data_IF_950689114549
#
_entry.id   IF_950689114549
#
_cell.length_a   1.000
_cell.length_b   1.000
_cell.length_c   1.000
_cell.angle_alpha   90.00
_cell.angle_beta   90.00
_cell.angle_gamma   90.00
#
_symmetry.space_group_name_H-M   'P 1'
#
loop_
_entity.id
_entity.type
_entity.pdbx_description
1 polymer ?
#
# COMPACT_ATOMS: atom_id res chain seq x y z
N UNK A 1 -3.75 -21.37 1.64
CA UNK A 1 -5.13 -21.21 0.08
C UNK A 1 -4.60 -20.15 -0.52
N UNK A 2 -3.38 -20.11 -1.80
CA UNK A 2 -2.75 -19.26 -1.51
C UNK A 2 -3.40 -18.46 -2.77
N UNK A 3 -4.47 -18.30 -3.62
CA UNK A 3 -5.14 -18.25 -4.93
C UNK A 3 -6.41 -17.83 -4.87
N UNK A 4 -6.51 -16.17 -3.52
CA UNK A 4 -8.33 -15.94 -3.90
C UNK A 4 -7.69 -15.18 -4.80
N UNK A 5 -6.29 -14.14 -4.91
CA UNK A 5 -6.73 -13.25 -5.87
C UNK A 5 -7.02 -13.80 -7.56
N UNK A 6 -5.96 -15.47 -7.75
CA UNK A 6 -6.26 -16.19 -9.04
C UNK A 6 -8.10 -16.26 -9.14
N UNK A 7 -8.77 -16.65 -8.12
CA UNK A 7 -10.27 -16.91 -7.96
C UNK A 7 -10.80 -15.47 -8.86
N UNK A 8 -10.10 -14.66 -8.00
CA UNK A 8 -10.58 -13.30 -8.05
C UNK A 8 -10.79 -12.72 -9.50
N UNK A 9 -9.59 -13.05 -10.15
CA UNK A 9 -9.38 -12.44 -11.58
C UNK A 9 -9.86 -13.45 -12.67
N UNK A 10 -10.04 -15.22 -12.62
CA UNK A 10 -10.74 -15.37 -12.76
C UNK A 10 -12.27 -15.76 -12.63
N UNK A 11 -13.22 -15.24 -11.66
CA UNK A 11 -14.34 -14.59 -11.46
C UNK A 11 -14.67 -13.49 -12.18
N UNK A 12 -13.95 -12.28 -12.05
CA UNK A 12 -13.90 -10.72 -12.15
C UNK A 12 -13.04 -10.70 -13.58
N UNK A 13 -12.61 -11.36 -14.22
CA UNK A 13 -11.39 -11.10 -15.29
C UNK A 13 -10.42 -10.23 -15.20
N UNK A 14 -10.41 -9.32 -16.13
CA UNK A 14 -10.05 -8.13 -16.68
C UNK A 14 -10.48 -7.04 -15.58
N UNK A 15 -11.55 -7.16 -15.55
CA UNK A 15 -11.80 -5.92 -14.90
C UNK A 15 -11.56 -5.82 -13.34
N UNK A 16 -11.47 -6.67 -12.36
CA UNK A 16 -11.45 -7.32 -11.38
C UNK A 16 -9.57 -6.86 -11.44
N UNK A 17 -8.50 -7.03 -12.38
CA UNK A 17 -7.11 -7.25 -12.20
C UNK A 17 -6.82 -5.37 -12.21
N UNK A 18 -7.87 -4.60 -13.21
CA UNK A 18 -7.66 -3.10 -13.05
C UNK A 18 -8.35 -2.66 -12.16
N UNK A 19 -9.59 -2.82 -11.38
CA UNK A 19 -9.60 -2.38 -10.34
C UNK A 19 -8.77 -2.54 -9.03
N UNK A 20 -8.23 -3.47 -9.01
CA UNK A 20 -6.54 -3.70 -7.52
C UNK A 20 -6.09 -2.67 -8.02
N UNK A 21 -5.45 -2.86 -9.46
CA UNK A 21 -4.11 -1.96 -10.09
C UNK A 21 -4.90 -0.28 -9.49
N UNK A 22 -6.10 0.02 -9.66
CA UNK A 22 -6.72 1.93 -9.54
C UNK A 22 -6.65 1.67 -8.40
N UNK A 23 -6.76 1.08 -7.02
CA UNK A 23 -6.90 1.27 -5.54
C UNK A 23 -5.58 1.95 -5.46
N UNK A 24 -4.53 0.24 -5.65
CA UNK A 24 -3.58 0.61 -5.07
C UNK A 24 -2.40 2.23 -5.61
N UNK A 25 -3.04 2.28 -6.55
CA UNK A 25 -2.30 3.60 -7.66
C UNK A 25 -2.48 4.72 -6.31
N UNK A 26 -4.19 4.78 -6.38
CA UNK A 26 -5.00 5.71 -5.87
C UNK A 26 -4.27 5.64 -4.18
N UNK A 27 -3.96 4.65 -3.49
CA UNK A 27 -3.62 4.25 -2.32
C UNK A 27 -1.73 4.96 -2.16
N UNK A 28 -1.08 4.94 -2.85
CA UNK A 28 -0.02 5.13 -2.99
C UNK A 28 -0.20 6.53 -3.29
N UNK A 29 -1.21 7.39 -4.26
CA UNK A 29 -0.79 8.89 -4.18
C UNK A 29 -1.25 8.97 -3.02
N UNK A 30 -2.00 8.83 -2.13
CA UNK A 30 -2.59 9.34 -0.76
C UNK A 30 -1.35 9.46 0.08
N UNK A 31 -0.53 7.74 0.00
CA UNK A 31 0.55 7.99 1.31
C UNK A 31 1.98 9.16 0.82
N UNK A 32 1.95 9.19 -0.32
CA UNK A 32 3.14 10.36 -1.30
C UNK A 32 2.29 12.10 -0.63
N UNK A 33 1.04 11.72 -0.77
CA UNK A 33 0.78 13.56 -0.29
C UNK A 33 1.02 13.70 1.19
N UNK A 34 0.42 12.77 1.78
CA UNK A 34 0.95 12.30 3.60
C UNK A 34 2.37 12.95 3.77
N UNK A 35 3.09 12.03 2.96
CA UNK A 35 4.60 12.16 2.96
C UNK A 35 5.15 13.50 2.61
N UNK A 36 4.70 14.37 2.16
CA UNK A 36 5.07 15.26 1.30
C UNK A 36 4.01 16.53 2.21
N UNK A 37 3.15 16.50 2.55
CA UNK A 37 2.89 17.16 3.95
C UNK A 37 3.34 17.62 5.51
N UNK A 38 4.30 16.02 5.58
CA UNK A 38 5.24 16.22 6.55
C UNK A 38 6.37 17.25 7.15
N UNK A 39 6.25 18.30 8.06
CA UNK A 39 6.98 19.23 8.44
C UNK A 39 8.72 18.64 8.54
N UNK A 40 9.38 19.79 8.00
CA UNK A 40 10.95 19.26 7.84
C UNK A 40 11.53 18.94 8.84
N UNK A 41 11.11 19.35 10.26
CA UNK A 41 11.47 18.99 11.72
C UNK A 41 10.66 17.72 12.07
N UNK A 42 9.57 16.73 11.38
CA UNK A 42 9.90 15.50 11.83
C UNK A 42 10.09 14.96 10.65
N UNK A 43 11.40 14.55 9.95
CA UNK A 43 12.26 13.90 8.71
C UNK A 43 11.84 12.10 9.37
N UNK A 44 12.37 12.13 10.46
CA UNK A 44 11.78 10.45 10.66
C UNK A 44 10.39 9.71 10.23
N UNK A 45 8.96 10.77 10.91
CA UNK A 45 7.48 10.39 10.64
C UNK A 45 7.81 10.07 9.07
N UNK A 46 8.58 11.71 7.78
CA UNK A 46 8.47 11.41 6.48
C UNK A 46 9.00 9.94 6.10
N UNK A 47 10.23 9.83 7.03
CA UNK A 47 11.00 8.50 6.27
C UNK A 47 10.48 7.40 6.80
N UNK A 48 9.20 7.18 7.66
CA UNK A 48 8.61 5.83 7.97
C UNK A 48 7.65 5.76 6.82
N UNK A 49 6.54 7.02 6.70
CA UNK A 49 5.80 6.95 5.63
C UNK A 49 6.14 6.77 4.38
N UNK A 50 7.45 6.95 3.67
CA UNK A 50 8.06 6.72 2.72
C UNK A 50 8.78 5.04 2.71
N UNK A 51 9.15 4.70 3.84
CA UNK A 51 9.60 3.24 3.83
C UNK A 51 8.15 2.33 3.99
N UNK A 52 7.39 2.49 4.16
CA UNK A 52 5.98 1.89 3.86
C UNK A 52 5.10 2.22 2.31
N UNK A 53 5.50 2.65 1.98
CA UNK A 53 5.31 3.44 0.36
C UNK A 53 5.60 2.45 -0.20
N UNK A 54 7.32 2.70 0.07
CA UNK A 54 8.30 1.66 -0.72
C UNK A 54 7.79 -0.06 -1.11
N UNK A 55 7.51 -0.26 0.67
CA UNK A 55 7.18 -1.51 0.98
C UNK A 55 5.60 -1.94 0.21
N UNK A 56 4.87 -1.30 0.04
CA UNK A 56 3.45 -1.73 -0.86
C UNK A 56 4.10 -1.55 -2.30
N UNK A 57 4.66 -0.44 -2.53
CA UNK A 57 4.99 -0.07 -3.92
C UNK A 57 5.76 -1.28 -4.75
N UNK A 58 6.53 -1.92 -3.99
CA UNK A 58 7.21 -3.10 -4.82
C UNK A 58 6.41 -4.47 -4.56
N UNK A 59 5.48 -4.69 -3.49
CA UNK A 59 4.49 -5.71 -3.37
C UNK A 59 3.37 -5.39 -4.80
N UNK A 60 3.24 -3.87 -5.14
CA UNK A 60 2.54 -3.91 -5.96
C UNK A 60 2.53 -3.46 -7.37
N UNK A 61 4.15 -3.58 -8.10
CA UNK A 61 4.66 -3.49 -8.72
C UNK A 61 5.10 -5.36 -9.03
N UNK A 62 5.74 -6.18 -8.19
CA UNK A 62 5.60 -7.66 -8.27
C UNK A 62 4.48 -8.26 -8.82
N UNK A 63 3.16 -7.67 -8.47
CA UNK A 63 1.77 -8.06 -8.66
C UNK A 63 1.42 -7.80 -10.17
N UNK A 64 1.49 -6.39 -10.91
CA UNK A 64 1.86 -6.19 -12.18
C UNK A 64 2.52 -6.79 -12.95
N UNK A 65 3.82 -7.12 -12.44
CA UNK A 65 4.83 -8.04 -13.68
C UNK A 65 3.94 -9.67 -13.45
N UNK A 66 3.54 -9.77 -12.64
CA UNK A 66 2.30 -11.00 -12.87
C UNK A 66 1.62 -10.98 -13.79
N UNK A 67 1.17 -10.36 -13.81
CA UNK A 67 -0.45 -9.59 -14.54
C UNK A 67 -0.21 -9.56 -16.04
N UNK A 68 0.89 -8.95 -16.18
CA UNK A 68 1.50 -8.61 -17.85
C UNK A 68 2.33 -9.74 -18.31
N UNK A 69 2.12 -11.01 -17.56
CA UNK A 69 2.62 -12.11 -17.98
C UNK A 69 4.23 -11.87 -18.42
N UNK A 70 5.22 -10.97 -17.57
CA UNK A 70 6.44 -10.12 -17.75
C UNK A 70 7.53 -11.06 -16.78
N UNK A 71 6.82 -11.51 -15.72
CA UNK A 71 7.35 -12.54 -14.24
C UNK A 71 7.03 -13.46 -14.25
N UNK A 72 7.24 -15.15 -14.05
CA UNK A 72 6.35 -16.17 -13.68
C UNK A 72 5.96 -15.58 -12.34
N UNK A 73 4.63 -16.41 -12.07
CA UNK A 73 4.05 -16.02 -10.50
C UNK A 73 5.43 -16.31 -9.66
N UNK A 74 5.27 -15.30 -8.72
CA UNK A 74 6.14 -15.23 -7.61
C UNK A 74 5.70 -15.67 -6.46
N UNK A 75 4.48 -16.10 -6.06
CA UNK A 75 4.00 -16.37 -5.19
C UNK A 75 3.43 -15.03 -4.17
N UNK A 76 4.42 -14.10 -4.56
CA UNK A 76 4.07 -12.99 -3.52
C UNK A 76 2.63 -12.45 -3.59
N UNK A 77 1.76 -12.75 -2.19
CA UNK A 77 0.72 -12.30 -1.99
C UNK A 77 0.45 -11.17 -2.29
N UNK A 78 -1.10 -10.65 -2.83
CA UNK A 78 -1.54 -9.08 -2.95
C UNK A 78 -1.88 -8.58 -1.80
N UNK A 79 -0.71 -7.10 -1.47
CA UNK A 79 -1.07 -6.67 -0.33
C UNK A 79 -2.47 -6.41 -0.28
N UNK A 80 -3.12 -6.38 1.09
CA UNK A 80 -4.43 -6.01 1.45
C UNK A 80 -5.56 -7.27 1.03
N UNK A 81 -5.60 -8.05 -0.15
CA UNK A 81 -6.89 -8.75 -0.74
C UNK A 81 -6.20 -10.67 -0.54
N UNK A 82 -4.97 -10.70 -0.04
CA UNK A 82 -4.51 -11.98 0.00
C UNK A 82 -4.94 -12.68 1.19
N UNK A 83 -5.26 -13.66 1.55
CA UNK A 83 -5.76 -14.72 2.34
C UNK A 83 -4.11 -15.29 3.71
N UNK A 84 -3.55 -14.34 3.73
CA UNK A 84 -2.36 -14.22 4.42
C UNK A 84 -2.80 -13.32 5.75
N UNK A 85 -3.26 -14.31 6.92
CA UNK A 85 -3.66 -13.33 8.10
C UNK A 85 -2.40 -12.54 8.61
N UNK A 86 -1.32 -13.11 8.89
CA UNK A 86 -0.25 -12.43 9.01
C UNK A 86 0.20 -11.13 7.89
N UNK A 87 0.07 -11.56 7.11
CA UNK A 87 0.34 -10.47 6.14
C UNK A 87 -0.21 -9.29 6.20
N UNK A 88 -2.05 -9.86 6.68
CA UNK A 88 -2.72 -8.68 6.56
C UNK A 88 -2.47 -7.99 8.08
N UNK A 89 -2.07 -8.09 8.76
CA UNK A 89 -1.83 -8.16 9.94
C UNK A 89 -0.95 -6.74 9.82
N UNK A 90 0.43 -7.42 9.51
CA UNK A 90 1.22 -6.10 8.90
C UNK A 90 1.05 -5.37 8.55
N UNK A 91 0.55 -5.29 7.23
CA UNK A 91 0.07 -4.25 6.59
C UNK A 91 -0.90 -3.02 7.52
N UNK A 92 -2.02 -3.70 8.18
CA UNK A 92 -2.72 -2.90 8.58
C UNK A 92 -1.85 -2.16 9.81
N UNK A 93 -1.16 -2.74 10.32
CA UNK A 93 -0.22 -2.06 11.40
C UNK A 93 0.59 -0.91 10.66
N UNK A 94 1.21 -1.35 10.15
CA UNK A 94 1.83 -0.09 9.19
C UNK A 94 1.25 0.69 8.52
N UNK A 95 0.16 0.49 8.06
CA UNK A 95 -1.01 1.92 8.14
C UNK A 95 -1.47 2.75 8.98
N UNK A 96 -1.66 1.74 10.53
CA UNK A 96 -2.09 2.59 11.50
C UNK A 96 -0.57 3.53 11.97
N UNK A 97 0.81 3.30 11.81
CA UNK A 97 1.85 4.09 12.26
C UNK A 97 1.81 5.13 11.10
N UNK A 98 1.62 5.39 9.82
CA UNK A 98 1.03 5.96 8.47
C UNK A 98 0.24 6.78 9.28
N UNK A 99 -1.07 6.55 9.35
CA UNK A 99 -1.91 8.11 10.41
C UNK A 99 -1.86 8.15 11.26
N UNK A 100 -1.06 7.68 12.08
CA UNK A 100 -0.21 8.35 13.34
C UNK A 100 0.05 9.33 12.97
N UNK A 101 1.20 8.93 12.29
CA UNK A 101 2.36 10.29 11.65
C UNK A 101 1.39 11.55 11.13
N UNK A 102 0.39 11.26 10.10
CA UNK A 102 -0.71 12.05 9.37
C UNK A 102 -1.12 12.86 10.66
N UNK A 103 -1.97 12.34 11.73
CA UNK A 103 -2.59 12.92 12.78
C UNK A 103 -1.47 14.16 13.60
N UNK A 104 -0.18 13.41 13.89
CA UNK A 104 0.85 13.58 14.65
C UNK A 104 0.68 15.41 14.03
N UNK A 105 0.75 15.29 12.56
CA UNK A 105 1.27 16.42 11.63
C UNK A 105 0.10 17.38 11.88
N UNK A 106 -1.36 17.00 11.60
CA UNK A 106 -2.25 17.43 11.88
C UNK A 106 -2.14 18.58 13.01
N UNK A 107 -2.46 17.76 13.81
CA UNK A 107 -2.08 18.19 15.25
C UNK A 107 -0.98 19.79 15.42
N UNK A 108 0.43 19.30 14.74
CA UNK A 108 1.31 20.44 14.89
C UNK A 108 1.09 21.94 13.95
N UNK A 109 0.12 21.33 12.96
CA UNK A 109 -0.16 22.24 11.65
C UNK A 109 -1.16 23.53 12.91
N UNK A 110 -1.92 22.67 13.54
CA UNK A 110 -2.71 23.75 14.44
C UNK A 110 -2.45 24.77 15.31
N UNK A 111 -1.21 24.06 15.92
CA UNK A 111 -0.61 24.82 17.16
C UNK A 111 0.45 26.15 16.36
N UNK A 112 0.82 26.08 15.04
CA UNK A 112 1.80 27.33 14.77
C UNK A 112 0.78 27.92 13.93
N UNK A 113 -0.50 28.11 13.74
CA UNK A 113 -1.47 29.09 13.22
C UNK A 113 -2.48 29.49 14.94
#
# INVERSE_FOLDING_TARGET
NDMIFSIICEELGLFGAVCVIALFIFMIFRMKTIAMNVPKSDLFGSMLVVGVMLHVAIQALLNIAVVTNSMPNTGVSLPFISYGGTSLAFLITEMGLVFSVSKSNAIRQSQHK
#
